data_IF_671598150934
#
_entry.id   IF_671598150934
#
_cell.length_a   1.000
_cell.length_b   1.000
_cell.length_c   1.000
_cell.angle_alpha   90.00
_cell.angle_beta   90.00
_cell.angle_gamma   90.00
#
_symmetry.space_group_name_H-M   'P 1'
#
loop_
_entity.id
_entity.type
_entity.pdbx_description
1 polymer ?
#
# COMPACT_ATOMS: atom_id res chain seq x y z
N UNK A 1 -14.10 -12.70 -13.42
CA UNK A 1 -14.01 -12.45 -11.17
C UNK A 1 -13.57 -13.89 -11.09
N UNK A 2 -12.34 -14.10 -10.13
CA UNK A 2 -11.73 -15.24 -10.20
C UNK A 2 -13.02 -15.46 -8.74
N UNK A 3 -13.34 -16.77 -8.94
CA UNK A 3 -14.54 -17.37 -7.62
C UNK A 3 -14.38 -16.92 -6.08
N UNK A 4 -14.80 -16.56 -5.30
CA UNK A 4 -14.72 -16.48 -4.33
C UNK A 4 -13.64 -17.62 -3.61
N UNK A 5 -12.32 -17.75 -2.89
CA UNK A 5 -11.56 -18.68 -2.40
C UNK A 5 -12.78 -19.69 -1.15
N UNK A 6 -12.38 -20.95 -1.26
CA UNK A 6 -12.91 -21.88 -0.16
C UNK A 6 -12.12 -22.24 0.88
N UNK A 7 -10.99 -22.21 0.51
CA UNK A 7 -9.77 -22.77 1.84
C UNK A 7 -9.08 -21.54 2.30
N UNK A 8 -8.08 -21.25 3.19
CA UNK A 8 -7.28 -20.21 3.66
C UNK A 8 -6.03 -20.66 2.86
N UNK A 9 -5.59 -21.59 2.03
CA UNK A 9 -4.90 -22.50 0.84
C UNK A 9 -4.87 -21.47 0.13
N UNK A 10 -6.10 -21.61 -0.49
CA UNK A 10 -6.40 -20.51 -1.72
C UNK A 10 -6.74 -18.86 -1.89
N UNK A 11 -7.16 -18.56 -0.41
CA UNK A 11 -7.05 -16.94 0.08
C UNK A 11 -5.41 -16.66 -0.03
N UNK A 12 -4.43 -17.30 0.60
CA UNK A 12 -3.19 -17.07 0.71
C UNK A 12 -2.45 -16.59 -0.83
N UNK A 13 -2.64 -18.28 -1.97
CA UNK A 13 -2.53 -18.31 -2.84
C UNK A 13 -2.68 -16.59 -3.57
N UNK A 14 -3.93 -16.48 -3.38
CA UNK A 14 -4.56 -14.95 -3.80
C UNK A 14 -4.09 -13.99 -3.38
N UNK A 15 -3.19 -13.63 -1.80
CA UNK A 15 -2.68 -12.68 -1.46
C UNK A 15 -1.27 -12.64 -2.02
N UNK A 16 -0.92 -13.76 -2.09
CA UNK A 16 0.32 -13.92 -2.89
C UNK A 16 0.27 -13.34 -4.43
N UNK A 17 -0.16 -13.75 -4.78
CA UNK A 17 -0.84 -13.71 -6.40
C UNK A 17 -0.61 -11.87 -6.63
N UNK A 18 -1.18 -11.50 -5.74
CA UNK A 18 -1.94 -10.05 -6.15
C UNK A 18 -0.88 -9.09 -5.27
N UNK A 19 0.36 -9.65 -4.45
CA UNK A 19 1.02 -9.16 -3.64
C UNK A 19 2.16 -9.03 -4.85
N UNK A 20 2.55 -10.04 -5.89
CA UNK A 20 3.97 -10.07 -6.80
C UNK A 20 3.12 -9.02 -8.05
N UNK A 21 1.63 -9.39 -8.13
CA UNK A 21 1.27 -7.93 -9.33
C UNK A 21 1.32 -6.70 -9.09
N UNK A 22 1.35 -6.51 -7.89
CA UNK A 22 1.80 -5.18 -6.95
C UNK A 22 3.47 -4.53 -7.31
N UNK A 23 3.77 -5.76 -6.72
CA UNK A 23 5.87 -5.44 -6.71
C UNK A 23 6.06 -5.64 -8.26
N UNK A 24 5.54 -6.68 -9.38
CA UNK A 24 5.75 -6.02 -10.66
C UNK A 24 5.79 -4.51 -11.00
N UNK A 25 4.52 -3.85 -10.89
CA UNK A 25 4.49 -3.19 -11.51
C UNK A 25 5.29 -1.74 -10.52
N UNK A 26 4.81 -1.69 -8.88
CA UNK A 26 5.92 -0.57 -8.73
C UNK A 26 7.09 -0.48 -8.96
N UNK A 27 8.24 -2.02 -8.51
CA UNK A 27 9.34 -2.43 -8.83
C UNK A 27 9.74 -1.76 -8.01
N UNK A 28 9.97 -1.76 -6.41
CA UNK A 28 10.55 -1.13 -5.46
C UNK A 28 12.24 -1.50 -5.71
N UNK A 29 13.08 -0.27 -5.42
CA UNK A 29 14.38 -0.54 -5.33
C UNK A 29 15.30 -0.20 -4.26
N UNK A 30 14.20 0.32 -2.89
CA UNK A 30 15.09 0.38 -1.63
C UNK A 30 14.44 -0.49 -0.46
N UNK A 31 12.95 0.09 -0.84
CA UNK A 31 12.23 -0.63 0.43
C UNK A 31 10.23 -0.71 -0.07
N UNK A 32 10.09 -1.89 0.40
CA UNK A 32 9.03 -2.44 0.40
C UNK A 32 8.31 -2.92 1.60
N UNK A 33 7.58 -2.34 2.40
CA UNK A 33 6.56 -2.48 3.41
C UNK A 33 5.35 -3.68 2.59
N UNK A 34 5.79 -5.07 3.23
CA UNK A 34 4.53 -5.94 3.29
C UNK A 34 4.76 -6.63 3.96
N UNK A 35 3.60 -7.25 4.50
CA UNK A 35 4.09 -7.42 6.31
C UNK A 35 4.08 -9.15 6.39
N UNK A 36 4.86 -9.94 5.95
CA UNK A 36 5.30 -11.75 6.23
C UNK A 36 6.53 -11.97 5.95
N UNK A 37 7.32 -12.38 7.27
CA UNK A 37 8.94 -13.34 6.51
C UNK A 37 10.15 -12.40 6.70
N UNK A 38 10.89 -13.70 6.80
CA UNK A 38 12.48 -13.14 7.24
C UNK A 38 13.54 -12.44 5.97
N UNK A 39 13.51 -12.19 5.16
CA UNK A 39 14.30 -11.60 3.78
C UNK A 39 13.86 -10.02 3.87
N UNK A 40 13.16 -9.58 3.67
CA UNK A 40 12.37 -8.63 3.73
C UNK A 40 12.81 -7.61 4.95
N UNK A 41 12.72 -6.40 5.13
CA UNK A 41 12.32 -5.86 6.63
C UNK A 41 10.68 -5.08 6.27
N UNK A 42 10.10 -6.47 6.62
CA UNK A 42 8.49 -6.49 6.93
C UNK A 42 8.17 -5.85 8.07
N UNK A 43 7.29 -4.98 8.12
CA UNK A 43 6.86 -4.49 9.23
C UNK A 43 5.31 -4.51 9.32
N UNK A 44 4.91 -5.60 10.56
CA UNK A 44 3.35 -6.05 10.68
C UNK A 44 2.40 -4.74 11.46
N UNK A 45 1.64 -4.51 11.48
CA UNK A 45 1.05 -3.85 12.36
C UNK A 45 -0.64 -4.59 12.27
N UNK A 46 -0.09 -5.27 13.47
CA UNK A 46 -2.13 -6.25 13.40
C UNK A 46 -3.08 -4.68 14.32
N UNK A 47 -4.19 -5.61 14.03
CA UNK A 47 -5.42 -5.19 14.58
C UNK A 47 -5.30 -4.65 16.32
N UNK A 48 -4.36 -6.11 16.85
CA UNK A 48 -3.85 -5.65 18.27
C UNK A 48 -3.52 -3.93 19.04
N UNK A 49 -2.56 -3.66 17.66
CA UNK A 49 -2.18 -2.62 18.47
C UNK A 49 -3.63 -1.21 17.71
N UNK A 50 -3.62 -0.24 19.16
CA UNK A 50 -4.97 0.50 18.62
C UNK A 50 -4.74 1.69 17.44
N UNK A 51 -5.36 1.95 16.07
CA UNK A 51 -5.44 3.28 15.52
C UNK A 51 -5.75 2.39 14.20
N UNK A 52 -6.17 3.81 13.18
CA UNK A 52 -6.36 3.18 12.03
C UNK A 52 -5.14 2.54 10.96
N UNK A 53 -5.07 1.88 10.61
CA UNK A 53 -4.24 1.15 9.36
C UNK A 53 -2.80 2.56 8.51
N UNK A 54 -3.91 3.43 8.16
CA UNK A 54 -3.43 4.42 7.33
C UNK A 54 -2.61 5.21 7.91
N UNK A 55 -2.85 5.71 9.51
CA UNK A 55 -2.32 6.30 10.39
C UNK A 55 -1.31 6.24 11.28
N UNK A 56 -0.76 4.68 11.05
CA UNK A 56 -0.24 4.07 12.10
C UNK A 56 1.33 4.20 10.66
N UNK A 57 0.51 3.94 9.21
CA UNK A 57 1.89 4.19 8.40
C UNK A 57 2.41 5.38 8.23
N UNK A 58 1.62 6.43 8.27
CA UNK A 58 1.90 8.00 8.67
C UNK A 58 3.23 8.09 9.56
N UNK A 59 2.30 7.69 10.70
CA UNK A 59 3.03 7.83 11.87
C UNK A 59 4.60 7.14 11.68
N UNK A 60 4.33 6.14 10.96
CA UNK A 60 6.16 5.06 11.02
C UNK A 60 6.46 5.68 9.92
N UNK A 61 6.66 6.86 8.67
CA UNK A 61 6.77 7.62 7.96
C UNK A 61 7.64 8.71 8.66
N UNK A 62 6.92 8.99 8.68
CA UNK A 62 7.46 10.91 10.22
C UNK A 62 8.66 10.42 11.08
N UNK A 63 8.40 8.99 11.63
CA UNK A 63 9.09 9.01 12.91
C UNK A 63 10.78 8.21 11.99
N UNK A 64 10.38 7.57 10.95
CA UNK A 64 11.54 7.34 10.05
C UNK A 64 12.39 8.54 9.75
N UNK A 65 11.96 9.57 8.95
CA UNK A 65 12.67 11.11 9.14
C UNK A 65 13.35 11.21 10.06
N UNK A 66 13.12 11.10 11.42
CA UNK A 66 13.94 11.41 12.33
C UNK A 66 15.28 10.61 12.66
N UNK A 67 15.04 9.51 12.18
CA UNK A 67 16.41 8.29 12.54
C UNK A 67 17.85 9.15 11.76
N UNK A 68 18.81 9.21 12.47
CA UNK A 68 20.37 9.04 12.24
C UNK A 68 20.55 8.85 10.85
N UNK A 69 20.72 8.92 9.60
CA UNK A 69 21.07 8.04 8.40
C UNK A 69 19.88 7.97 7.53
N UNK A 70 18.62 8.58 7.87
CA UNK A 70 17.78 8.76 7.00
C UNK A 70 17.86 9.64 5.12
N UNK A 71 17.65 8.72 4.93
CA UNK A 71 17.51 9.48 3.24
C UNK A 71 16.63 10.50 2.91
N UNK A 72 16.70 11.45 3.17
CA UNK A 72 15.50 12.36 2.05
C UNK A 72 14.85 11.98 0.93
N UNK A 73 15.46 11.64 -0.02
CA UNK A 73 15.05 10.83 -1.55
C UNK A 73 14.45 9.61 -1.56
N UNK A 74 14.32 8.91 -0.51
CA UNK A 74 13.68 7.66 -0.13
C UNK A 74 12.21 7.87 -0.40
N UNK A 75 11.45 7.02 -1.45
CA UNK A 75 10.57 7.21 -2.35
C UNK A 75 9.25 6.25 -1.41
N UNK A 76 8.42 6.88 -1.32
CA UNK A 76 6.83 6.25 -0.64
C UNK A 76 6.07 5.52 -1.53
N UNK A 77 5.91 4.24 -1.90
CA UNK A 77 4.58 4.47 -2.23
C UNK A 77 3.38 3.40 -1.36
N UNK A 78 2.30 4.23 -0.76
CA UNK A 78 1.04 3.97 -0.39
C UNK A 78 -0.23 3.22 -1.57
N UNK A 79 -0.65 2.17 -0.89
CA UNK A 79 -1.77 1.72 -2.09
C UNK A 79 -3.07 1.86 -1.02
N UNK A 80 -3.81 2.25 -1.57
CA UNK A 80 -5.33 2.15 -0.20
C UNK A 80 -6.34 2.98 -1.19
N UNK A 81 -7.84 2.98 -1.29
CA UNK A 81 -8.80 3.39 -2.15
C UNK A 81 -9.54 4.75 -0.87
N UNK A 82 -8.94 5.44 -0.10
CA UNK A 82 -9.57 6.06 0.92
C UNK A 82 -9.41 7.37 0.48
N UNK A 83 -9.80 8.26 0.27
CA UNK A 83 -9.06 9.44 -0.32
C UNK A 83 -8.47 10.27 0.52
N UNK A 84 -9.07 10.46 1.68
CA UNK A 84 -7.58 11.15 2.99
C UNK A 84 -6.20 10.76 2.42
N UNK A 85 -6.13 9.54 1.92
CA UNK A 85 -4.60 9.27 1.59
C UNK A 85 -3.54 10.57 1.13
N UNK A 86 -4.34 11.35 0.30
CA UNK A 86 -4.24 12.22 -0.72
C UNK A 86 -3.55 13.65 0.35
N UNK A 87 -4.63 13.74 1.29
CA UNK A 87 -4.28 15.06 2.40
C UNK A 87 -3.32 14.47 3.16
N UNK A 88 -2.96 12.84 3.89
CA UNK A 88 -2.25 12.90 4.61
C UNK A 88 -0.95 12.40 3.86
N UNK A 89 -0.84 12.08 2.99
CA UNK A 89 0.78 12.20 2.31
C UNK A 89 1.23 13.29 2.00
N UNK A 90 0.21 14.49 1.83
CA UNK A 90 0.75 15.63 1.81
C UNK A 90 1.59 16.44 3.44
N UNK A 91 0.63 15.93 4.40
CA UNK A 91 1.25 16.13 5.62
C UNK A 91 2.46 15.63 5.97
N UNK A 92 3.21 14.42 4.92
CA UNK A 92 3.72 13.55 5.46
C UNK A 92 5.81 14.38 5.47
N UNK A 93 5.25 15.36 4.39
CA UNK A 93 6.61 16.30 4.00
C UNK A 93 7.43 15.43 2.76
N UNK A 94 7.21 14.28 2.79
CA UNK A 94 8.13 13.74 1.91
C UNK A 94 8.26 14.16 0.45
N UNK A 95 8.91 14.15 -0.60
CA UNK A 95 8.99 14.84 -1.54
C UNK A 95 8.86 13.29 -2.68
N UNK A 96 9.07 12.47 -2.54
CA UNK A 96 9.46 11.22 -3.28
C UNK A 96 7.79 10.57 -2.89
N UNK A 97 6.24 11.14 -2.60
CA UNK A 97 5.52 10.23 -2.64
C UNK A 97 4.02 10.03 -3.74
N UNK A 98 4.06 8.45 -3.69
CA UNK A 98 3.23 8.19 -4.85
C UNK A 98 2.01 7.41 -4.06
N UNK A 99 0.71 7.42 -4.82
CA UNK A 99 -0.25 7.00 -4.35
C UNK A 99 -0.65 5.95 -5.16
N UNK A 100 -1.11 4.88 -4.92
CA UNK A 100 -1.03 3.89 -5.92
C UNK A 100 -3.15 3.48 -5.43
N UNK A 101 -3.68 3.45 -6.84
CA UNK A 101 -5.75 3.23 -6.61
C UNK A 101 -6.10 2.51 -7.17
N UNK A 102 -6.94 1.41 -7.48
CA UNK A 102 -7.50 0.70 -8.36
C UNK A 102 -8.59 1.82 -9.12
N UNK A 103 -8.65 1.88 -9.89
CA UNK A 103 -10.02 2.83 -11.21
C UNK A 103 -11.06 1.64 -10.36
N UNK A 104 -11.92 2.28 -9.71
CA UNK A 104 -13.06 1.91 -9.17
C UNK A 104 -14.28 2.16 -10.31
N UNK A 105 -14.61 0.75 -10.96
CA UNK A 105 -15.60 0.84 -12.26
C UNK A 105 -16.33 1.51 -12.16
N UNK A 106 -17.23 2.62 -10.92
CA UNK A 106 -18.46 3.25 -11.27
C UNK A 106 -18.18 4.51 -12.35
N UNK A 107 -17.06 4.43 -13.13
CA UNK A 107 -16.72 5.74 -13.74
C UNK A 107 -16.90 5.05 -15.45
N UNK A 108 -16.68 3.29 -15.40
CA UNK A 108 -16.89 3.28 -17.19
C UNK A 108 -18.39 2.53 -16.67
N UNK A 109 -18.88 2.37 -16.20
CA UNK A 109 -20.84 2.01 -16.75
C UNK A 109 -21.20 3.50 -16.79
N UNK A 110 -20.56 4.58 -16.96
CA UNK A 110 -21.11 5.46 -17.63
C UNK A 110 -20.57 5.68 -19.24
N UNK A 111 -19.34 5.55 -19.59
CA UNK A 111 -18.49 5.55 -21.14
C UNK A 111 -19.68 3.75 -22.11
N UNK A 112 -20.09 3.21 -21.45
CA UNK A 112 -20.55 2.42 -22.40
C UNK A 112 -22.03 2.19 -22.46
N UNK A 113 -22.60 3.65 -22.15
CA UNK A 113 -24.11 4.16 -22.49
C UNK A 113 -24.45 4.77 -23.82
N UNK A 114 -23.18 5.13 -24.53
CA UNK A 114 -22.99 6.18 -25.93
C UNK A 114 -22.47 5.61 -26.69
N UNK A 115 -22.65 3.91 -27.03
CA UNK A 115 -21.80 3.55 -28.00
C UNK A 115 -23.05 2.34 -28.51
#
# INVERSE_FOLDING_TARGET
>A
MKPAPASYDDVFECIFDYIDHLVSLIRPRKLLYIAIGDYLKVILSDANVPGEGEHKIMSYIRLQRNLPGFDPNTRHCLYGLDADLIMLSLATHEVHFSILREVSGCYLHNLNKNL
#
